data_IF_716082677671
#
_entry.id   IF_716082677671
#
_cell.length_a   1.000
_cell.length_b   1.000
_cell.length_c   1.000
_cell.angle_alpha   90.00
_cell.angle_beta   90.00
_cell.angle_gamma   90.00
#
_symmetry.space_group_name_H-M   'P 1'
#
loop_
_entity.id
_entity.type
_entity.pdbx_description
1 polymer ?
#
# COMPACT_ATOMS: atom_id res chain seq x y z
N UNK A 1 -21.35 -28.83 47.71
CA UNK A 1 -20.16 -29.03 46.63
C UNK A 1 -20.58 -28.12 45.27
N UNK A 2 -21.83 -28.45 44.72
CA UNK A 2 -22.09 -27.73 43.45
C UNK A 2 -22.44 -26.29 43.27
N UNK A 3 -23.06 -25.92 45.05
CA UNK A 3 -23.73 -24.39 44.87
C UNK A 3 -22.54 -23.56 44.84
N UNK A 4 -20.90 -24.19 45.31
CA UNK A 4 -19.99 -23.70 45.95
C UNK A 4 -19.40 -22.65 44.60
N UNK A 5 -19.30 -23.66 43.17
CA UNK A 5 -18.44 -23.91 41.96
C UNK A 5 -19.33 -22.59 41.11
N UNK A 6 -20.88 -22.76 41.23
CA UNK A 6 -21.25 -21.69 41.06
C UNK A 6 -21.39 -20.65 41.19
N UNK A 7 -20.91 -20.08 42.62
CA UNK A 7 -20.58 -18.92 43.83
C UNK A 7 -19.24 -18.46 42.50
N UNK A 8 -18.60 -19.46 42.51
CA UNK A 8 -17.05 -18.87 41.96
C UNK A 8 -17.17 -18.43 40.31
N UNK A 9 -18.39 -19.31 39.80
CA UNK A 9 -17.86 -18.96 38.14
C UNK A 9 -19.07 -17.56 38.19
N UNK A 10 -19.41 -17.36 38.71
CA UNK A 10 -20.17 -15.67 39.24
C UNK A 10 -19.24 -14.93 39.65
N UNK A 11 -19.02 -14.88 40.60
CA UNK A 11 -17.34 -14.13 41.22
C UNK A 11 -16.23 -13.97 39.87
N UNK A 12 -16.04 -14.72 38.83
CA UNK A 12 -15.19 -15.04 37.89
C UNK A 12 -15.36 -13.92 37.01
N UNK A 13 -16.26 -14.27 36.30
CA UNK A 13 -17.30 -13.59 35.15
C UNK A 13 -17.08 -11.85 35.97
N UNK A 14 -17.73 -11.81 37.11
CA UNK A 14 -17.73 -10.16 37.58
C UNK A 14 -16.60 -9.64 37.48
N UNK A 15 -15.48 -10.62 37.83
CA UNK A 15 -13.53 -9.92 37.81
C UNK A 15 -13.44 -9.61 36.81
N UNK A 16 -13.92 -10.61 35.43
CA UNK A 16 -13.45 -10.65 34.33
C UNK A 16 -14.28 -9.28 33.34
N UNK A 17 -15.78 -8.93 34.28
CA UNK A 17 -16.41 -8.13 33.44
C UNK A 17 -15.88 -6.15 33.95
N UNK A 18 -14.78 -6.21 35.46
CA UNK A 18 -14.11 -5.22 35.54
C UNK A 18 -13.14 -5.30 35.45
N UNK A 19 -12.57 -6.12 34.99
CA UNK A 19 -11.48 -6.01 33.64
C UNK A 19 -11.41 -5.31 32.72
N UNK A 20 -12.43 -5.90 31.96
CA UNK A 20 -12.30 -5.64 30.74
C UNK A 20 -12.86 -3.96 30.97
N UNK A 21 -13.99 -3.46 31.96
CA UNK A 21 -14.07 -1.84 31.77
C UNK A 21 -13.14 -1.50 32.41
N UNK A 22 -12.07 -1.51 33.37
CA UNK A 22 -11.11 -1.42 33.94
C UNK A 22 -10.16 -0.86 32.61
N UNK A 23 -9.51 -1.94 31.32
CA UNK A 23 -9.15 -1.96 30.01
C UNK A 23 -9.68 -0.70 29.46
N UNK A 24 -11.24 -0.74 28.97
CA UNK A 24 -12.07 0.09 28.48
C UNK A 24 -11.55 1.71 28.90
N UNK A 25 -11.21 2.04 30.01
CA UNK A 25 -10.68 3.11 30.65
C UNK A 25 -9.25 3.65 30.44
N UNK A 26 -8.46 2.54 30.29
CA UNK A 26 -6.82 3.10 29.77
C UNK A 26 -6.82 3.57 28.40
N UNK A 27 -7.77 2.93 27.37
CA UNK A 27 -7.75 3.65 26.33
C UNK A 27 -8.38 4.95 25.94
N UNK A 28 -8.60 5.58 27.15
CA UNK A 28 -9.52 6.93 27.01
C UNK A 28 -8.08 7.88 27.94
N UNK A 29 -7.43 7.15 28.26
CA UNK A 29 -5.95 7.72 28.99
C UNK A 29 -4.64 8.36 27.56
N UNK A 30 -4.89 8.11 26.60
CA UNK A 30 -3.96 8.24 25.65
C UNK A 30 -4.23 10.05 25.05
N UNK A 31 -4.86 10.29 25.39
CA UNK A 31 -5.12 12.02 25.06
C UNK A 31 -4.37 12.51 26.74
N UNK A 32 -2.99 12.71 27.09
CA UNK A 32 -1.93 13.99 27.75
C UNK A 32 -1.04 13.82 27.69
N UNK A 33 0.07 14.60 27.32
CA UNK A 33 1.52 14.86 27.13
C UNK A 33 2.47 13.84 26.74
N UNK A 34 3.57 14.72 26.59
CA UNK A 34 5.25 14.25 25.99
C UNK A 34 4.92 13.54 24.47
N UNK A 35 5.95 14.65 23.19
CA UNK A 35 6.83 15.52 23.78
C UNK A 35 7.03 16.16 21.99
N UNK A 36 6.96 17.08 21.97
CA UNK A 36 7.37 18.45 21.82
C UNK A 36 9.28 18.11 21.56
N UNK A 37 10.05 18.26 20.10
CA UNK A 37 11.35 18.61 20.09
C UNK A 37 12.02 18.23 18.85
N UNK A 38 11.60 18.15 17.47
CA UNK A 38 12.71 18.52 16.77
C UNK A 38 12.72 18.46 15.34
N UNK A 39 12.76 20.36 14.51
CA UNK A 39 13.74 21.29 14.94
C UNK A 39 13.60 22.34 13.94
N UNK A 40 13.76 23.44 14.39
CA UNK A 40 13.53 24.76 13.91
C UNK A 40 13.54 25.42 12.92
N UNK A 41 13.04 25.66 12.19
CA UNK A 41 13.43 26.48 10.48
C UNK A 41 14.24 27.90 11.12
N UNK A 42 15.33 27.59 10.15
CA UNK A 42 16.08 28.92 10.23
C UNK A 42 16.35 29.99 8.86
N UNK A 43 15.60 31.00 8.71
CA UNK A 43 16.26 31.81 7.85
C UNK A 43 15.63 31.97 5.77
N UNK A 44 14.91 32.97 5.72
CA UNK A 44 14.83 33.14 4.65
C UNK A 44 15.41 34.74 4.26
N UNK A 45 16.22 34.81 3.12
CA UNK A 45 16.86 36.03 2.30
C UNK A 45 17.24 36.07 1.31
N UNK A 46 16.52 35.97 0.53
CA UNK A 46 18.03 36.40 -0.56
C UNK A 46 16.81 35.94 -2.34
N UNK A 47 16.63 37.79 -2.38
CA UNK A 47 17.01 38.21 -4.12
C UNK A 47 16.09 37.93 -5.53
N UNK A 48 14.96 38.66 -5.42
CA UNK A 48 14.43 39.15 -6.89
C UNK A 48 15.62 39.42 -7.54
N UNK A 49 15.92 39.01 -8.84
CA UNK A 49 16.47 39.36 -10.28
C UNK A 49 15.50 38.42 -11.52
N UNK A 50 15.39 39.46 -12.26
CA UNK A 50 14.27 39.48 -13.71
C UNK A 50 15.64 38.30 -14.37
N UNK A 51 14.17 38.61 -15.28
CA UNK A 51 14.32 37.87 -17.32
C UNK A 51 15.22 36.81 -17.55
N UNK A 52 14.21 35.90 -18.40
CA UNK A 52 14.34 35.67 -19.64
C UNK A 52 13.25 34.78 -20.17
N UNK A 53 12.39 35.57 -21.06
CA UNK A 53 11.42 34.83 -21.90
C UNK A 53 12.00 34.00 -22.80
N UNK A 54 11.31 32.99 -23.37
CA UNK A 54 11.18 32.76 -25.00
C UNK A 54 9.45 32.68 -24.85
N UNK A 55 9.42 33.11 -26.36
CA UNK A 55 8.69 32.77 -27.32
C UNK A 55 7.08 32.37 -27.42
N UNK A 56 6.71 33.38 -27.76
CA UNK A 56 5.32 33.03 -28.16
C UNK A 56 5.08 32.53 -29.04
N UNK A 57 5.11 31.57 -29.51
CA UNK A 57 4.53 30.43 -30.58
C UNK A 57 3.33 30.36 -30.38
N UNK A 58 2.29 30.90 -31.09
CA UNK A 58 0.76 30.56 -31.45
C UNK A 58 0.62 29.32 -31.90
N UNK A 59 0.03 28.36 -30.76
CA UNK A 59 -1.14 27.38 -31.13
C UNK A 59 -2.45 27.67 -31.37
N UNK A 60 -2.65 28.06 -32.55
CA UNK A 60 -4.02 28.51 -33.11
C UNK A 60 -5.12 27.42 -32.17
N UNK A 61 -6.10 27.25 -31.39
CA UNK A 61 -7.32 26.45 -30.99
C UNK A 61 -7.63 25.67 -32.35
N UNK A 62 -7.34 24.73 -32.58
CA UNK A 62 -8.21 24.00 -33.55
C UNK A 62 -9.47 23.90 -33.18
N UNK A 63 -10.64 23.98 -33.92
CA UNK A 63 -11.94 23.79 -33.65
C UNK A 63 -12.38 22.04 -33.67
N UNK A 64 -13.04 22.05 -32.48
CA UNK A 64 -13.60 20.28 -32.68
C UNK A 64 -13.79 20.26 -34.27
N UNK A 65 -13.39 19.04 -34.30
CA UNK A 65 -14.32 18.14 -36.06
C UNK A 65 -16.17 18.33 -35.94
N UNK A 66 -16.57 18.42 -36.78
CA UNK A 66 -18.08 18.60 -37.20
C UNK A 66 -18.93 17.38 -36.69
N UNK A 67 -19.37 16.17 -35.88
CA UNK A 67 -19.57 15.51 -35.41
C UNK A 67 -19.77 15.25 -34.15
N UNK A 68 -19.21 15.80 -32.97
CA UNK A 68 -19.05 15.74 -31.53
C UNK A 68 -19.99 16.39 -30.71
N UNK A 69 -21.66 16.50 -31.06
CA UNK A 69 -22.64 16.84 -29.77
C UNK A 69 -21.98 16.59 -28.80
N UNK A 70 -20.87 17.04 -27.70
CA UNK A 70 -21.33 17.00 -26.50
C UNK A 70 -22.79 17.13 -25.53
N UNK A 71 -23.64 16.14 -26.00
CA UNK A 71 -24.81 16.10 -24.98
C UNK A 71 -25.09 16.58 -23.28
N UNK A 72 -23.82 16.86 -22.71
CA UNK A 72 -23.34 17.86 -21.79
C UNK A 72 -23.56 18.87 -21.84
N UNK A 73 -25.04 19.69 -21.99
CA UNK A 73 -25.67 21.00 -21.76
C UNK A 73 -25.20 21.87 -20.55
N UNK A 74 -24.93 23.09 -19.98
CA UNK A 74 -24.60 23.10 -19.13
C UNK A 74 -25.93 23.29 -17.99
N UNK A 75 -25.23 22.41 -17.11
CA UNK A 75 -25.56 21.76 -15.95
C UNK A 75 -26.22 23.34 -14.60
N UNK A 76 -27.30 23.73 -15.01
CA UNK A 76 -27.92 24.79 -14.45
C UNK A 76 -27.33 24.45 -13.15
N UNK A 77 -26.95 26.03 -12.00
CA UNK A 77 -26.61 26.31 -10.79
C UNK A 77 -27.43 25.04 -9.65
N UNK A 78 -26.31 24.20 -9.12
CA UNK A 78 -26.80 23.54 -7.93
C UNK A 78 -27.43 23.97 -6.43
N UNK A 79 -28.77 23.44 -6.59
CA UNK A 79 -29.35 23.59 -5.53
C UNK A 79 -28.55 23.45 -4.08
N UNK A 80 -28.32 24.44 -3.22
CA UNK A 80 -27.59 24.23 -2.43
C UNK A 80 -27.93 22.91 -1.54
N UNK A 81 -29.38 22.89 -1.12
CA UNK A 81 -30.15 21.99 -0.42
C UNK A 81 -29.35 20.36 -0.53
N UNK A 82 -29.49 20.51 -2.43
CA UNK A 82 -28.60 18.90 -2.47
C UNK A 82 -27.42 18.66 -2.05
N UNK A 83 -26.51 19.63 -1.75
CA UNK A 83 -25.11 19.25 -1.47
C UNK A 83 -25.11 19.02 0.46
N UNK A 84 -26.09 19.60 0.86
CA UNK A 84 -26.48 19.05 2.01
C UNK A 84 -27.06 17.57 2.74
N UNK A 85 -28.03 17.37 1.70
CA UNK A 85 -28.34 15.61 1.87
C UNK A 85 -27.18 15.13 1.49
N UNK A 86 -26.35 15.21 0.74
CA UNK A 86 -25.66 14.26 0.42
C UNK A 86 -24.07 14.04 1.48
N UNK A 87 -24.06 15.56 2.32
CA UNK A 87 -23.29 15.61 3.01
C UNK A 87 -23.47 14.72 4.39
N UNK A 88 -24.69 14.34 4.80
CA UNK A 88 -25.57 14.03 6.04
C UNK A 88 -25.45 12.37 5.70
N UNK A 89 -25.04 11.82 4.70
CA UNK A 89 -25.49 9.80 4.64
C UNK A 89 -24.26 9.83 4.49
N UNK A 90 -22.90 10.42 4.66
CA UNK A 90 -21.65 10.37 4.59
C UNK A 90 -21.29 9.74 6.37
N UNK A 91 -21.77 10.57 7.04
CA UNK A 91 -21.70 10.39 8.18
C UNK A 91 -22.57 9.08 8.92
N UNK A 92 -22.92 8.32 8.55
CA UNK A 92 -23.61 7.18 8.81
C UNK A 92 -23.00 5.58 8.78
N UNK A 93 -21.53 6.07 8.05
CA UNK A 93 -20.58 4.67 7.83
C UNK A 93 -19.52 5.01 8.54
N UNK A 94 -19.17 5.43 9.99
CA UNK A 94 -17.67 5.31 10.52
C UNK A 94 -17.38 3.87 10.52
N UNK A 95 -16.36 3.44 10.36
CA UNK A 95 -16.30 2.02 9.54
C UNK A 95 -16.33 1.33 8.84
N UNK A 96 -16.73 1.54 7.48
CA UNK A 96 -16.96 1.14 6.25
C UNK A 96 -15.10 0.99 5.94
N UNK A 97 -14.78 2.56 5.98
CA UNK A 97 -13.34 2.56 5.60
C UNK A 97 -12.07 2.11 5.95
N UNK A 98 -12.60 2.35 7.65
CA UNK A 98 -11.25 1.26 8.29
C UNK A 98 -11.28 -0.34 8.11
N UNK A 99 -12.66 -0.62 8.16
CA UNK A 99 -12.52 -2.31 7.56
C UNK A 99 -12.11 -2.05 6.48
N UNK A 100 -12.34 -1.34 5.60
CA UNK A 100 -11.44 -1.63 4.36
C UNK A 100 -9.74 -1.67 4.13
N UNK A 101 -9.50 -0.15 4.91
CA UNK A 101 -7.96 -0.25 5.24
C UNK A 101 -7.39 -1.53 6.07
N UNK A 102 -8.29 -2.18 7.29
CA UNK A 102 -7.74 -2.98 7.85
C UNK A 102 -7.86 -4.52 6.95
N UNK A 103 -8.45 -3.99 5.85
CA UNK A 103 -8.19 -5.74 4.74
C UNK A 103 -6.70 -5.41 4.53
N UNK A 104 -6.76 -4.07 3.88
CA UNK A 104 -5.68 -3.86 2.66
C UNK A 104 -4.16 -4.30 3.77
N UNK A 105 -4.48 -3.75 4.90
CA UNK A 105 -3.08 -4.02 5.78
C UNK A 105 -2.87 -5.66 6.27
N UNK A 106 -4.19 -6.30 5.93
CA UNK A 106 -3.71 -7.85 5.99
C UNK A 106 -3.81 -8.71 4.66
N UNK A 107 -3.82 -8.39 4.15
CA UNK A 107 -3.15 -8.58 2.23
C UNK A 107 -1.99 -8.72 2.49
N UNK A 108 -1.53 -7.73 2.64
CA UNK A 108 -0.01 -6.88 2.47
C UNK A 108 0.90 -7.79 3.59
N UNK A 109 0.13 -8.02 4.98
CA UNK A 109 0.70 -8.83 5.72
C UNK A 109 1.07 -10.32 5.70
N UNK A 110 -0.18 -10.32 4.71
CA UNK A 110 -0.36 -12.13 4.39
C UNK A 110 0.71 -12.39 3.31
N UNK A 111 0.93 -11.11 2.35
CA UNK A 111 1.88 -11.37 0.86
C UNK A 111 3.20 -11.48 1.54
N UNK A 112 3.37 -10.67 2.80
CA UNK A 112 4.59 -10.64 3.45
C UNK A 112 5.36 -11.48 4.02
N UNK A 113 4.18 -12.76 4.45
CA UNK A 113 4.75 -13.57 5.11
C UNK A 113 5.00 -14.79 3.99
N UNK A 114 4.36 -14.70 2.91
CA UNK A 114 5.00 -15.48 1.90
C UNK A 114 6.29 -15.43 0.94
N UNK A 115 7.36 -14.37 1.71
CA UNK A 115 8.20 -14.24 1.43
C UNK A 115 9.32 -14.75 2.50
N UNK A 116 10.03 -15.85 2.12
CA UNK A 116 11.01 -16.48 3.41
C UNK A 116 12.08 -15.18 4.18
N UNK A 117 12.45 -15.77 5.04
CA UNK A 117 13.37 -14.81 5.87
C UNK A 117 14.63 -14.94 5.24
N UNK A 118 15.29 -13.95 5.28
CA UNK A 118 16.53 -13.89 4.08
C UNK A 118 17.55 -12.74 3.79
N UNK A 119 18.34 -12.14 3.49
CA UNK A 119 19.36 -11.22 3.20
C UNK A 119 18.59 -10.13 2.18
N UNK A 120 18.19 -11.14 1.44
CA UNK A 120 17.38 -10.75 0.35
C UNK A 120 16.10 -10.41 0.22
N UNK A 121 15.31 -10.23 0.98
CA UNK A 121 13.90 -9.90 1.54
C UNK A 121 13.32 -9.01 1.49
N UNK A 122 14.01 -7.82 2.51
CA UNK A 122 13.82 -6.31 2.25
C UNK A 122 14.01 -6.10 0.90
N UNK A 123 15.15 -6.37 0.16
CA UNK A 123 15.59 -6.00 -1.48
C UNK A 123 13.96 -6.27 -2.41
N UNK A 124 13.37 -7.69 -1.97
CA UNK A 124 12.41 -8.02 -2.60
C UNK A 124 11.25 -6.79 -2.35
N UNK A 125 11.18 -6.75 -1.23
CA UNK A 125 9.86 -5.65 -0.39
C UNK A 125 10.25 -4.06 -1.17
N UNK A 126 11.79 -3.69 -1.25
CA UNK A 126 11.89 -2.34 -2.01
C UNK A 126 11.59 -2.30 -3.54
N UNK A 127 12.38 -2.87 -4.07
CA UNK A 127 12.55 -3.02 -5.36
C UNK A 127 11.76 -3.71 -6.60
N UNK A 128 11.35 -5.08 -6.17
CA UNK A 128 10.13 -5.59 -6.58
C UNK A 128 8.83 -5.60 -6.72
N UNK A 129 8.01 -4.89 -5.17
CA UNK A 129 7.30 -5.36 -4.61
C UNK A 129 6.51 -3.83 -4.92
N UNK A 130 6.99 -2.90 -5.42
CA UNK A 130 6.89 -1.28 -6.10
C UNK A 130 5.98 -1.48 -7.08
N UNK A 131 6.12 -2.73 -7.73
CA UNK A 131 5.16 -2.50 -9.10
C UNK A 131 4.14 -3.99 -9.53
N UNK A 132 5.04 -5.03 -8.50
CA UNK A 132 4.08 -6.39 -8.56
C UNK A 132 3.99 -6.43 -7.18
N UNK A 133 2.95 -8.04 -7.40
CA UNK A 133 2.40 -8.40 -6.20
C UNK A 133 3.58 -9.44 -6.08
N UNK A 134 3.50 -9.88 -4.54
CA UNK A 134 4.24 -10.93 -3.96
C UNK A 134 3.97 -12.36 -4.41
N UNK A 135 2.33 -12.73 -4.67
CA UNK A 135 1.85 -13.51 -5.44
C UNK A 135 2.75 -13.81 -6.78
N UNK A 136 2.83 -13.02 -7.35
CA UNK A 136 3.74 -12.88 -8.85
C UNK A 136 5.19 -13.27 -8.48
N UNK A 137 6.24 -12.72 -7.71
CA UNK A 137 6.77 -12.90 -7.76
C UNK A 137 7.36 -14.42 -7.18
N UNK A 138 6.38 -15.29 -6.37
CA UNK A 138 6.75 -16.38 -5.76
C UNK A 138 5.88 -17.58 -6.33
N UNK A 139 5.47 -17.30 -7.84
CA UNK A 139 5.50 -17.85 -8.66
C UNK A 139 6.20 -18.60 -9.20
N UNK A 140 7.19 -17.85 -9.52
CA UNK A 140 8.06 -17.69 -10.20
C UNK A 140 9.05 -18.60 -9.36
N UNK A 141 9.96 -19.44 -10.60
CA UNK A 141 10.59 -20.66 -10.24
C UNK A 141 11.58 -20.83 -11.19
N UNK A 142 12.99 -20.05 -10.81
CA UNK A 142 14.29 -20.02 -11.97
C UNK A 142 15.49 -20.62 -10.93
N UNK A 143 16.77 -20.56 -11.70
CA UNK A 143 17.78 -20.80 -11.41
C UNK A 143 18.17 -19.77 -11.41
N UNK A 144 19.88 -19.31 -10.83
CA UNK A 144 20.45 -17.94 -10.68
C UNK A 144 20.65 -17.40 -11.84
N UNK A 145 20.79 -17.87 -13.29
CA UNK A 145 21.16 -17.08 -14.60
C UNK A 145 19.62 -16.26 -14.91
N UNK A 146 18.73 -17.18 -14.56
CA UNK A 146 16.99 -17.01 -14.54
C UNK A 146 16.67 -15.92 -14.00
N UNK A 147 16.84 -15.90 -12.72
CA UNK A 147 16.89 -14.60 -12.04
C UNK A 147 17.51 -13.41 -12.15
N UNK A 148 19.17 -13.71 -12.62
CA UNK A 148 19.82 -12.37 -12.66
C UNK A 148 19.43 -11.78 -14.08
N UNK A 149 18.89 -12.72 -15.01
CA UNK A 149 18.30 -11.75 -16.15
C UNK A 149 17.17 -11.11 -15.85
N UNK A 150 15.67 -11.58 -14.58
CA UNK A 150 14.97 -11.25 -14.66
C UNK A 150 14.89 -9.77 -13.63
N UNK A 151 16.36 -9.81 -12.87
CA UNK A 151 16.99 -8.66 -12.15
C UNK A 151 16.78 -7.51 -12.56
N UNK A 152 18.17 -7.72 -14.03
CA UNK A 152 18.56 -7.03 -14.78
C UNK A 152 17.60 -6.58 -15.42
N UNK A 153 16.48 -7.05 -15.59
CA UNK A 153 15.36 -6.63 -16.75
C UNK A 153 14.55 -5.61 -16.34
N UNK A 154 14.01 -5.83 -14.64
CA UNK A 154 13.84 -4.84 -13.95
C UNK A 154 14.47 -3.49 -13.71
N UNK A 155 15.73 -3.70 -13.36
CA UNK A 155 16.28 -2.52 -13.12
C UNK A 155 16.29 -1.66 -14.49
N UNK A 156 16.17 -2.27 -15.65
CA UNK A 156 16.37 -1.43 -16.86
C UNK A 156 14.84 -0.89 -17.22
N UNK A 157 13.62 -1.71 -16.27
CA UNK A 157 12.35 -0.68 -16.39
C UNK A 157 12.75 0.19 -15.39
N UNK A 158 13.62 0.11 -14.35
CA UNK A 158 13.79 1.43 -13.13
C UNK A 158 13.26 0.91 -11.93
N UNK A 159 13.42 -0.52 -11.88
CA UNK A 159 13.71 -0.78 -10.64
C UNK A 159 14.53 -0.33 -9.60
N UNK A 160 14.28 0.48 -8.23
CA UNK A 160 15.30 1.13 -7.38
C UNK A 160 16.32 -0.07 -6.72
N UNK A 161 16.88 -0.38 -7.58
CA UNK A 161 17.86 -1.55 -6.89
C UNK A 161 19.47 -1.77 -7.27
N UNK A 162 20.23 -0.73 -6.58
CA UNK A 162 21.90 -0.37 -6.65
C UNK A 162 22.20 -2.10 -6.87
N UNK A 163 23.64 -1.58 -8.16
CA UNK A 163 24.55 -2.55 -8.75
C UNK A 163 25.24 -3.71 -7.72
N UNK A 164 25.17 -2.78 -6.56
CA UNK A 164 25.69 -3.51 -5.46
C UNK A 164 24.92 -4.78 -5.06
N UNK A 165 23.52 -4.19 -5.01
CA UNK A 165 22.85 -5.19 -4.04
C UNK A 165 22.14 -6.14 -4.84
N UNK A 166 22.64 -6.28 -6.22
CA UNK A 166 21.68 -7.27 -6.92
C UNK A 166 22.02 -8.35 -7.04
N UNK A 167 23.62 -8.98 -6.59
CA UNK A 167 24.00 -10.39 -6.22
C UNK A 167 23.47 -10.59 -5.16
N UNK A 168 23.27 -10.17 -4.30
CA UNK A 168 22.12 -10.37 -3.17
C UNK A 168 21.04 -11.38 -2.78
N UNK A 169 20.05 -9.83 -3.54
CA UNK A 169 19.15 -10.21 -4.30
C UNK A 169 18.75 -11.56 -5.39
N UNK A 170 19.43 -11.95 -6.29
CA UNK A 170 19.69 -12.98 -7.36
C UNK A 170 19.84 -14.27 -6.08
N UNK A 171 20.58 -14.00 -5.67
CA UNK A 171 20.97 -15.14 -4.70
C UNK A 171 19.51 -15.52 -3.43
N UNK A 172 19.27 -14.58 -3.11
CA UNK A 172 18.34 -14.96 -2.21
C UNK A 172 17.17 -15.77 -3.35
N UNK A 173 16.81 -14.93 -4.20
CA UNK A 173 15.67 -15.90 -5.22
C UNK A 173 15.77 -17.28 -5.71
N UNK A 174 16.92 -17.29 -5.81
CA UNK A 174 17.12 -18.63 -6.31
C UNK A 174 17.42 -19.60 -4.96
N UNK A 175 17.98 -19.21 -4.13
CA UNK A 175 17.89 -20.02 -2.75
C UNK A 175 16.45 -20.35 -2.20
N UNK A 176 15.39 -19.37 -2.44
CA UNK A 176 13.86 -19.97 -1.80
C UNK A 176 12.76 -19.94 -2.98
N UNK A 177 13.66 -19.60 -4.34
CA UNK A 177 12.77 -20.16 -5.27
C UNK A 177 13.22 -20.58 -6.73
N UNK A 178 14.03 -21.68 -6.75
CA UNK A 178 14.91 -22.64 -6.93
C UNK A 178 13.71 -23.10 -8.30
N UNK A 179 14.33 -23.49 -9.37
CA UNK A 179 13.55 -24.13 -10.70
C UNK A 179 12.65 -25.40 -9.73
N UNK A 180 11.25 -25.15 -9.96
CA UNK A 180 10.70 -26.55 -9.74
C UNK A 180 11.39 -27.73 -10.66
N UNK A 181 11.10 -29.39 -9.92
CA UNK A 181 11.68 -30.16 -10.67
C UNK A 181 10.91 -30.42 -11.87
N UNK A 182 11.51 -30.50 -12.96
CA UNK A 182 10.95 -30.75 -14.53
C UNK A 182 9.92 -31.82 -13.97
N UNK A 183 8.48 -31.29 -14.32
CA UNK A 183 7.48 -32.13 -14.36
C UNK A 183 7.42 -32.91 -15.88
N UNK A 184 6.93 -33.95 -16.29
CA UNK A 184 6.86 -34.48 -17.50
C UNK A 184 6.68 -33.45 -18.43
N UNK A 185 7.34 -33.37 -19.44
CA UNK A 185 7.68 -31.75 -20.32
C UNK A 185 6.72 -32.38 -21.75
N UNK A 186 5.67 -32.59 -21.58
CA UNK A 186 4.74 -33.05 -22.69
C UNK A 186 4.26 -31.70 -23.09
N UNK A 187 4.44 -30.66 -23.57
CA UNK A 187 3.84 -29.68 -24.46
C UNK A 187 4.97 -30.44 -26.37
N UNK A 188 3.70 -30.90 -26.66
CA UNK A 188 4.02 -31.03 -28.32
C UNK A 188 4.36 -29.26 -29.06
N UNK A 189 5.45 -29.30 -29.45
CA UNK A 189 6.21 -28.16 -30.61
C UNK A 189 5.62 -28.28 -31.85
N UNK A 190 4.63 -27.89 -31.88
CA UNK A 190 3.56 -27.56 -33.34
C UNK A 190 5.08 -27.19 -34.56
N UNK A 191 5.00 -27.92 -35.72
CA UNK A 191 6.22 -27.27 -37.19
C UNK A 191 5.84 -25.86 -37.13
#
# INVERSE_FOLDING_TARGET
MSRDRSRDRSRERARSAALRLALATLACGACTSDARDAGAAKDSAGGAAAAARPDTARAAYAPPSPGFTSAYGTVAATDTAALVAAAHLASLAPGLSDAVTARAAREERESLKALPAGAGRELVVGACLTCHSATMLTQQHKDTAGWNKTVTQMVGWGAPLPKEQQPTLVAYLAEHFPPLAPGPQTRPVPP
#
